data_IF_234629913745
#
_entry.id   IF_234629913745
#
_cell.length_a   1.000
_cell.length_b   1.000
_cell.length_c   1.000
_cell.angle_alpha   90.00
_cell.angle_beta   90.00
_cell.angle_gamma   90.00
#
_symmetry.space_group_name_H-M   'P 1'
#
loop_
_entity.id
_entity.type
_entity.pdbx_description
1 polymer ?
#
# COMPACT_ATOMS: atom_id res chain seq x y z
N UNK A 1 -36.35 -23.95 4.62
CA UNK A 1 -35.38 -23.87 5.71
C UNK A 1 -34.31 -25.73 4.86
N UNK A 2 -33.31 -24.87 3.95
CA UNK A 2 -32.55 -25.51 3.30
C UNK A 2 -31.90 -26.58 4.13
N UNK A 3 -31.61 -27.83 4.25
CA UNK A 3 -30.96 -28.94 5.09
C UNK A 3 -29.68 -28.70 5.17
N UNK A 4 -29.09 -27.97 5.96
CA UNK A 4 -27.28 -28.04 6.10
C UNK A 4 -27.23 -29.04 6.32
N UNK A 5 -26.17 -29.59 5.41
CA UNK A 5 -25.60 -30.88 4.64
C UNK A 5 -23.79 -31.28 5.71
N UNK A 6 -24.63 -31.88 6.78
CA UNK A 6 -23.69 -31.63 7.75
C UNK A 6 -22.00 -32.42 7.31
N UNK A 7 -21.76 -33.17 6.59
CA UNK A 7 -20.87 -33.71 5.73
C UNK A 7 -20.21 -33.04 4.64
N UNK A 8 -21.00 -31.79 4.42
CA UNK A 8 -20.24 -31.46 3.36
C UNK A 8 -18.65 -30.61 3.44
N UNK A 9 -17.48 -31.65 3.27
CA UNK A 9 -16.34 -30.55 3.07
C UNK A 9 -16.20 -29.82 2.43
N UNK A 10 -15.56 -28.80 2.91
CA UNK A 10 -15.28 -27.33 2.73
C UNK A 10 -14.45 -26.98 1.26
N UNK A 11 -14.69 -26.86 -0.21
CA UNK A 11 -13.90 -26.75 -0.85
C UNK A 11 -12.64 -25.83 -1.17
N UNK A 12 -11.22 -26.55 -0.98
CA UNK A 12 -10.51 -25.43 -0.99
C UNK A 12 -9.99 -24.51 -2.28
N UNK A 13 -11.11 -23.28 -2.04
CA UNK A 13 -10.95 -22.37 -3.13
C UNK A 13 -10.32 -21.09 -2.39
N UNK A 14 -9.93 -19.65 -3.18
CA UNK A 14 -9.91 -18.68 -3.08
C UNK A 14 -10.88 -17.24 -3.65
N UNK A 15 -10.45 -16.53 -2.69
CA UNK A 15 -11.53 -15.30 -3.51
C UNK A 15 -10.91 -14.81 -4.61
N UNK A 16 -11.45 -14.20 -5.38
CA UNK A 16 -11.34 -13.76 -6.79
C UNK A 16 -10.22 -12.38 -6.38
N UNK A 17 -9.18 -12.63 -7.10
CA UNK A 17 -8.15 -11.68 -6.79
C UNK A 17 -7.07 -11.90 -5.69
N UNK A 18 -7.92 -12.78 -4.63
CA UNK A 18 -6.80 -13.03 -3.57
C UNK A 18 -5.91 -14.26 -4.69
N UNK A 19 -4.86 -14.25 -4.32
CA UNK A 19 -4.04 -15.34 -4.72
C UNK A 19 -2.69 -16.00 -3.88
N UNK A 20 -2.30 -16.90 -3.98
CA UNK A 20 -1.41 -17.48 -2.94
C UNK A 20 0.12 -16.97 -4.03
N UNK A 21 1.16 -17.41 -3.26
CA UNK A 21 2.32 -16.36 -3.98
C UNK A 21 3.18 -17.69 -3.55
N UNK A 22 3.71 -18.69 -4.89
CA UNK A 22 4.98 -19.26 -4.94
C UNK A 22 6.22 -19.53 -4.35
N UNK A 23 6.56 -20.17 -3.51
CA UNK A 23 8.00 -20.13 -2.85
C UNK A 23 9.70 -19.40 -3.84
N UNK A 24 9.40 -19.15 -5.05
CA UNK A 24 10.33 -18.63 -5.78
C UNK A 24 9.60 -17.01 -5.92
N UNK A 25 8.89 -16.81 -6.36
CA UNK A 25 7.86 -15.57 -6.39
C UNK A 25 8.46 -14.55 -5.20
N UNK A 26 8.00 -15.53 -4.38
CA UNK A 26 8.09 -14.79 -2.67
C UNK A 26 9.34 -14.51 -2.38
N UNK A 27 10.99 -15.47 -2.81
CA UNK A 27 12.07 -15.22 -3.07
C UNK A 27 12.70 -13.81 -3.62
N UNK A 28 11.83 -14.04 -4.89
CA UNK A 28 12.49 -13.21 -6.08
C UNK A 28 11.59 -11.61 -5.38
N UNK A 29 10.45 -11.39 -4.90
CA UNK A 29 10.05 -10.35 -4.34
C UNK A 29 10.82 -9.92 -3.32
N UNK A 30 11.37 -10.79 -2.29
CA UNK A 30 11.96 -10.31 -1.12
C UNK A 30 13.72 -9.70 -1.65
N UNK A 31 14.19 -10.10 -2.81
CA UNK A 31 14.97 -9.33 -3.63
C UNK A 31 15.15 -8.62 -3.78
N UNK A 32 14.13 -8.24 -4.31
CA UNK A 32 13.99 -6.89 -5.05
C UNK A 32 13.72 -5.78 -4.47
N UNK A 33 12.52 -6.42 -3.35
CA UNK A 33 12.34 -5.32 -2.19
C UNK A 33 13.57 -4.48 -1.14
N UNK A 34 14.29 -5.94 -1.10
CA UNK A 34 16.06 -5.68 -0.30
C UNK A 34 16.45 -4.27 -1.17
N UNK A 35 16.62 -4.45 -2.46
CA UNK A 35 16.98 -3.58 -3.34
C UNK A 35 17.02 -2.20 -3.14
N UNK A 36 15.58 -2.39 -3.25
CA UNK A 36 14.68 -0.88 -3.27
C UNK A 36 15.08 -0.36 -1.91
N UNK A 37 14.83 -0.94 -1.21
CA UNK A 37 14.99 -0.42 0.64
C UNK A 37 16.66 0.02 1.06
N UNK A 38 17.74 -0.59 0.00
CA UNK A 38 18.69 0.21 -0.47
C UNK A 38 18.95 1.38 -0.35
N UNK A 39 18.55 1.56 -1.40
CA UNK A 39 18.33 2.92 -2.67
C UNK A 39 17.99 3.87 -1.46
N UNK A 40 16.63 3.38 -0.84
CA UNK A 40 15.50 4.81 0.19
C UNK A 40 16.24 4.91 0.74
N UNK A 41 16.98 4.41 1.62
CA UNK A 41 17.69 4.33 3.02
C UNK A 41 19.33 5.38 2.45
N UNK A 42 19.49 5.14 1.33
CA UNK A 42 20.56 6.02 1.01
C UNK A 42 20.55 7.30 0.57
N UNK A 43 19.02 7.81 0.32
CA UNK A 43 18.58 8.95 0.56
C UNK A 43 18.40 9.22 1.84
N UNK A 44 18.18 8.61 2.76
CA UNK A 44 18.24 8.98 4.35
C UNK A 44 16.18 9.15 4.41
N UNK A 45 15.98 8.47 3.81
CA UNK A 45 14.40 7.49 4.35
C UNK A 45 14.18 6.56 4.96
N UNK A 46 13.26 6.62 6.06
CA UNK A 46 13.16 5.97 6.90
C UNK A 46 12.31 4.96 7.15
N UNK A 47 12.35 3.55 7.66
CA UNK A 47 11.09 2.80 7.59
C UNK A 47 9.89 3.17 8.40
N UNK A 48 8.72 3.02 7.78
CA UNK A 48 7.39 3.24 8.57
C UNK A 48 6.50 2.11 8.22
N UNK A 49 5.70 1.37 9.65
CA UNK A 49 5.15 0.52 9.51
C UNK A 49 3.95 0.73 10.13
N UNK A 50 2.66 0.56 9.48
CA UNK A 50 1.10 1.16 9.86
C UNK A 50 0.68 -0.20 9.63
N UNK A 51 -0.84 0.22 10.84
CA UNK A 51 -1.88 -1.28 10.27
C UNK A 51 -2.24 -1.62 9.42
N UNK A 52 -2.77 -3.00 8.91
CA UNK A 52 -3.15 -3.47 7.90
C UNK A 52 -4.88 -2.75 7.56
N UNK A 53 -5.34 -2.50 8.91
CA UNK A 53 -6.58 -2.58 9.05
C UNK A 53 -6.54 -0.84 10.24
N UNK A 54 -7.46 -0.21 9.68
CA UNK A 54 -7.53 1.94 10.24
C UNK A 54 -9.11 1.64 10.14
N UNK A 55 -9.37 2.32 11.21
CA UNK A 55 -10.57 3.17 10.82
C UNK A 55 -11.03 3.90 9.88
N UNK A 56 -12.08 2.98 9.43
CA UNK A 56 -12.78 3.58 8.02
C UNK A 56 -12.55 5.26 7.76
N UNK A 57 -13.14 5.73 8.78
CA UNK A 57 -13.17 7.06 8.84
C UNK A 57 -11.72 7.82 8.52
N UNK A 58 -10.68 7.13 8.97
CA UNK A 58 -9.02 7.37 8.81
C UNK A 58 -8.64 7.57 7.43
N UNK A 59 -8.86 6.77 6.58
CA UNK A 59 -8.88 6.20 5.14
C UNK A 59 -9.20 7.47 4.40
N UNK A 60 -10.03 8.50 4.39
CA UNK A 60 -10.38 9.43 3.77
C UNK A 60 -11.43 9.27 2.21
N UNK A 61 -11.52 9.98 1.85
CA UNK A 61 -12.73 10.18 0.65
C UNK A 61 -12.67 9.07 -0.50
N UNK A 62 -12.01 8.24 -0.69
CA UNK A 62 -11.90 7.33 -1.33
C UNK A 62 -12.87 6.24 -1.33
N UNK A 63 -13.76 6.18 -0.22
CA UNK A 63 -14.80 5.28 0.25
C UNK A 63 -15.74 6.09 -0.32
N UNK A 64 -16.53 5.24 -1.60
CA UNK A 64 -18.00 5.53 -1.51
C UNK A 64 -18.73 6.15 0.06
N UNK A 65 -19.79 7.49 -0.29
CA UNK A 65 -20.50 7.76 0.95
C UNK A 65 -20.62 6.61 2.53
N UNK A 66 -20.45 7.53 3.29
CA UNK A 66 -20.16 6.73 4.82
C UNK A 66 -21.07 5.35 5.16
N UNK A 67 -22.50 5.62 4.07
CA UNK A 67 -23.45 4.52 4.52
C UNK A 67 -22.96 3.36 3.37
N UNK A 68 -22.15 3.39 3.04
CA UNK A 68 -21.64 1.96 1.75
C UNK A 68 -20.30 2.28 1.87
N UNK A 69 -19.30 2.03 2.98
CA UNK A 69 -17.87 2.05 2.71
C UNK A 69 -17.31 0.38 2.23
N UNK A 70 -18.05 -0.64 1.37
CA UNK A 70 -17.89 -1.43 0.73
C UNK A 70 -17.55 -1.36 -0.90
N UNK A 71 -17.63 -0.04 -1.65
CA UNK A 71 -17.26 -0.21 -2.93
C UNK A 71 -15.61 0.66 -2.92
N UNK A 72 -15.20 -0.07 -3.42
CA UNK A 72 -13.33 0.04 -3.87
C UNK A 72 -12.49 0.17 -2.53
N UNK A 73 -13.24 -0.51 -1.56
CA UNK A 73 -12.01 -0.75 -0.30
C UNK A 73 -13.20 -2.39 1.22
N UNK A 74 -12.52 -2.78 1.11
CA UNK A 74 -12.76 -3.88 2.20
C UNK A 74 -13.08 -3.47 3.81
N UNK A 75 -14.04 -3.23 4.08
CA UNK A 75 -14.51 -2.85 5.58
C UNK A 75 -15.33 -4.22 6.16
N UNK A 76 -15.33 -3.85 7.32
CA UNK A 76 -16.22 -5.01 8.30
C UNK A 76 -16.49 -3.89 9.91
N UNK A 77 -17.78 -4.19 10.71
CA UNK A 77 -17.76 -3.49 12.06
C UNK A 77 -17.10 -4.46 13.14
N UNK A 78 -16.48 -4.10 13.84
CA UNK A 78 -16.04 -4.83 15.09
C UNK A 78 -17.39 -4.97 16.20
N UNK A 79 -16.87 -5.24 17.52
CA UNK A 79 -17.85 -5.60 18.45
C UNK A 79 -18.75 -4.36 19.21
N UNK A 80 -17.83 -3.16 18.79
CA UNK A 80 -18.22 -1.59 19.24
C UNK A 80 -19.41 -0.88 17.85
N UNK A 81 -19.63 -1.85 16.78
CA UNK A 81 -20.18 -1.23 15.67
C UNK A 81 -19.36 -0.31 14.86
N UNK A 82 -18.09 0.04 14.79
CA UNK A 82 -17.37 0.28 14.63
C UNK A 82 -16.57 0.32 13.24
N UNK A 83 -16.65 1.16 12.00
CA UNK A 83 -16.59 0.36 10.55
C UNK A 83 -15.02 0.66 10.93
N UNK A 84 -14.34 -0.20 10.10
CA UNK A 84 -13.12 -0.84 10.02
C UNK A 84 -12.51 -0.82 8.64
N UNK A 85 -11.77 -0.36 8.10
CA UNK A 85 -11.41 -1.01 6.56
C UNK A 85 -9.76 -1.75 6.93
N UNK A 86 -9.66 -1.84 5.48
CA UNK A 86 -8.16 -3.07 5.23
C UNK A 86 -7.87 -1.70 4.42
N UNK A 87 -6.19 -1.41 4.76
CA UNK A 87 -5.87 -0.10 3.96
C UNK A 87 -6.05 -0.52 2.57
N UNK A 88 -6.52 0.67 1.74
CA UNK A 88 -6.26 0.54 0.38
C UNK A 88 -5.22 1.19 -0.61
N UNK A 89 -4.08 1.43 0.24
CA UNK A 89 -2.65 2.63 -0.30
C UNK A 89 -1.97 2.24 1.29
N UNK A 90 -1.17 3.16 0.62
CA UNK A 90 -0.05 3.31 2.20
C UNK A 90 -0.02 4.47 2.90
N UNK A 91 -0.58 5.58 1.65
CA UNK A 91 -0.63 7.49 2.10
C UNK A 91 -1.88 7.52 2.80
N UNK A 92 -2.89 7.26 2.96
CA UNK A 92 -4.16 7.25 3.96
C UNK A 92 -3.05 6.80 5.47
N UNK A 93 -2.75 5.31 5.79
CA UNK A 93 -2.23 5.61 6.54
C UNK A 93 -1.18 6.38 7.20
N UNK A 94 -0.33 6.90 6.38
CA UNK A 94 0.52 7.77 6.89
C UNK A 94 0.40 9.22 6.93
N UNK A 95 -1.00 9.49 6.09
CA UNK A 95 -1.62 10.82 6.64
C UNK A 95 -2.28 10.66 7.88
N UNK A 96 -3.18 9.90 8.71
CA UNK A 96 -3.10 9.61 9.95
C UNK A 96 -2.30 9.56 11.02
N UNK A 97 -0.75 8.52 10.44
CA UNK A 97 -0.23 8.42 11.33
C UNK A 97 0.76 10.22 11.49
N UNK A 98 0.82 11.00 10.65
CA UNK A 98 1.60 12.60 10.72
C UNK A 98 0.78 13.50 11.17
N UNK A 99 -0.81 12.78 11.33
CA UNK A 99 -2.05 14.32 11.45
C UNK A 99 -1.64 13.60 13.59
N UNK A 100 -1.79 12.41 13.75
CA UNK A 100 -1.77 11.69 15.26
C UNK A 100 -0.32 12.42 16.11
N UNK A 101 0.76 12.72 15.07
CA UNK A 101 2.23 12.50 15.71
C UNK A 101 2.83 14.10 15.30
N UNK A 102 1.72 15.20 14.58
CA UNK A 102 2.27 16.37 13.76
C UNK A 102 3.47 16.72 14.75
N UNK A 103 3.74 17.42 16.00
CA UNK A 103 4.44 18.10 16.82
C UNK A 103 5.84 17.31 17.05
N UNK A 104 5.59 16.40 17.01
CA UNK A 104 6.82 15.20 17.18
C UNK A 104 7.49 14.97 16.35
N UNK A 105 7.43 14.84 15.13
CA UNK A 105 7.69 14.40 13.83
C UNK A 105 8.83 15.58 13.25
N UNK A 106 10.29 15.43 12.75
CA UNK A 106 11.23 16.21 11.82
C UNK A 106 10.17 16.80 10.96
N UNK A 107 10.61 17.96 10.48
CA UNK A 107 9.82 18.95 9.41
C UNK A 107 11.09 18.69 8.37
N UNK A 108 11.90 18.05 7.26
CA UNK A 108 10.67 17.49 6.50
C UNK A 108 10.86 15.89 7.31
N UNK A 109 9.99 15.01 7.30
CA UNK A 109 9.19 14.32 7.50
C UNK A 109 10.00 13.20 6.53
N UNK A 110 10.28 12.39 6.30
CA UNK A 110 10.80 11.51 5.19
C UNK A 110 11.14 9.72 5.34
N UNK A 111 9.86 9.14 4.90
CA UNK A 111 9.60 7.81 5.66
C UNK A 111 9.40 7.01 4.39
N UNK A 112 9.89 5.75 4.49
CA UNK A 112 9.35 4.26 2.88
C UNK A 112 8.23 3.91 4.26
N UNK A 113 7.71 2.87 3.26
CA UNK A 113 6.94 1.78 3.53
C UNK A 113 6.89 0.67 2.20
N UNK A 114 6.40 -0.29 3.17
CA UNK A 114 6.36 -1.73 1.91
C UNK A 114 5.11 -2.37 2.72
N UNK A 115 4.44 -2.83 1.85
CA UNK A 115 3.15 -4.19 2.39
C UNK A 115 2.36 -4.40 1.54
N UNK A 116 1.33 -5.01 1.71
CA UNK A 116 0.55 -5.86 1.02
C UNK A 116 -0.49 -4.38 1.64
N UNK A 117 -1.57 -4.32 0.77
CA UNK A 117 -2.74 -3.44 0.61
C UNK A 117 -3.86 -3.67 -0.67
N UNK A 118 -5.17 -3.55 -0.25
CA UNK A 118 -6.25 -4.18 -0.56
C UNK A 118 -6.95 -3.47 -1.06
N UNK A 119 -7.68 -3.57 -2.37
CA UNK A 119 -8.52 -2.66 -3.12
C UNK A 119 -10.30 -3.77 -3.50
N UNK A 120 -11.05 -3.48 -2.80
CA UNK A 120 -12.15 -4.41 -3.29
C UNK A 120 -12.73 -3.85 -4.97
N UNK A 121 -12.31 -4.51 -5.48
CA UNK A 121 -12.34 -3.75 -6.90
C UNK A 121 -12.92 -5.01 -8.17
N UNK A 122 -13.25 -4.74 -9.09
CA UNK A 122 -13.31 -6.24 -10.23
C UNK A 122 -12.12 -6.46 -10.33
N UNK A 123 -11.62 -7.78 -9.86
CA UNK A 123 -10.27 -8.00 -10.68
C UNK A 123 -9.86 -8.86 -12.13
N UNK A 124 -8.65 -8.45 -12.70
CA UNK A 124 -8.71 -8.19 -14.15
C UNK A 124 -7.21 -8.80 -14.20
N UNK A 125 -6.44 -8.32 -15.31
CA UNK A 125 -5.22 -8.93 -16.46
C UNK A 125 -4.33 -7.96 -15.26
N UNK A 126 -3.64 -8.10 -14.72
CA UNK A 126 -2.43 -6.84 -13.54
C UNK A 126 -3.32 -6.22 -12.65
N UNK A 127 -4.63 -6.65 -12.42
CA UNK A 127 -5.60 -5.93 -10.90
C UNK A 127 -6.35 -7.19 -10.37
N UNK A 128 -5.29 -6.89 -9.29
CA UNK A 128 -5.45 -8.10 -7.88
C UNK A 128 -6.26 -7.10 -7.03
N UNK A 129 -6.80 -7.74 -5.99
CA UNK A 129 -7.65 -7.12 -4.81
C UNK A 129 -6.38 -7.27 -3.78
N UNK A 130 -5.30 -7.78 -3.78
CA UNK A 130 -4.25 -8.01 -2.67
C UNK A 130 -3.30 -7.97 -3.84
N UNK A 131 -2.36 -6.22 -3.71
CA UNK A 131 -1.14 -6.57 -3.78
C UNK A 131 0.20 -5.58 -3.12
N UNK A 132 1.61 -5.63 -3.29
CA UNK A 132 2.21 -5.13 -2.16
C UNK A 132 2.71 -3.60 -2.96
N UNK A 133 2.74 -2.19 -2.10
CA UNK A 133 3.36 -1.62 -2.56
C UNK A 133 4.39 -1.14 -1.94
N UNK A 134 5.46 -0.17 -2.51
CA UNK A 134 6.84 0.00 -2.06
C UNK A 134 6.29 2.12 -2.08
N UNK A 135 6.29 2.91 -1.17
CA UNK A 135 5.76 3.82 -0.88
C UNK A 135 7.33 4.76 -0.53
N UNK A 136 7.68 5.62 -1.24
CA UNK A 136 8.06 6.53 -0.41
C UNK A 136 7.58 8.11 -0.33
N UNK A 137 7.50 8.97 0.96
CA UNK A 137 6.78 10.56 1.17
C UNK A 137 7.59 11.01 1.98
N UNK A 138 7.43 11.93 1.50
CA UNK A 138 8.05 13.55 2.20
C UNK A 138 6.87 13.99 2.55
N UNK A 139 6.92 14.62 3.61
CA UNK A 139 5.89 15.47 4.32
C UNK A 139 6.34 16.64 5.47
N UNK A 140 5.70 17.76 5.11
CA UNK A 140 5.89 19.06 5.70
C UNK A 140 7.17 19.95 5.07
N UNK A 141 7.16 19.85 3.55
CA UNK A 141 8.08 20.84 3.35
C UNK A 141 7.11 21.33 1.74
N UNK A 142 7.74 22.59 1.12
CA UNK A 142 6.72 22.89 -0.58
C UNK A 142 8.02 23.32 -0.80
N UNK A 143 8.94 23.25 -0.83
CA UNK A 143 10.16 23.17 -1.54
C UNK A 143 10.40 22.21 -2.83
N UNK A 144 10.39 22.49 -4.26
CA UNK A 144 10.01 21.45 -5.42
C UNK A 144 11.36 20.49 -5.22
N UNK A 145 12.52 21.01 -4.68
CA UNK A 145 13.65 20.31 -3.98
C UNK A 145 13.14 18.41 -4.48
N UNK A 146 12.08 18.38 -2.99
CA UNK A 146 11.49 17.44 -2.71
C UNK A 146 10.75 16.33 -3.85
N UNK A 147 10.44 16.85 -4.54
CA UNK A 147 9.38 16.58 -5.90
C UNK A 147 10.95 15.54 -7.05
N UNK A 148 11.61 16.57 -6.84
CA UNK A 148 13.17 15.87 -7.64
C UNK A 148 13.93 15.00 -6.93
N UNK A 149 13.83 14.82 -5.66
CA UNK A 149 14.15 13.78 -4.67
C UNK A 149 13.88 12.33 -5.19
N UNK A 150 12.35 12.55 -5.05
CA UNK A 150 11.51 11.23 -5.53
C UNK A 150 12.02 11.18 -6.81
N UNK A 151 12.13 11.81 -7.94
CA UNK A 151 12.21 11.49 -9.36
C UNK A 151 13.84 11.16 -9.16
N UNK A 152 14.65 11.30 -8.70
CA UNK A 152 15.89 10.75 -8.61
C UNK A 152 15.97 9.44 -7.90
N UNK A 153 15.23 9.31 -6.66
CA UNK A 153 14.94 7.94 -5.99
C UNK A 153 14.33 6.86 -6.79
N UNK A 154 13.32 7.20 -7.90
CA UNK A 154 12.50 6.05 -8.50
C UNK A 154 13.70 6.29 -9.39
N UNK A 155 14.38 6.91 -10.00
CA UNK A 155 15.53 6.39 -11.29
C UNK A 155 16.55 5.55 -10.93
N UNK A 156 16.95 5.80 -9.83
CA UNK A 156 18.38 5.12 -9.00
C UNK A 156 17.67 4.13 -8.41
N UNK A 157 16.64 3.33 -8.10
CA UNK A 157 15.63 2.11 -8.21
C UNK A 157 15.38 1.32 -9.25
N UNK A 158 14.98 1.95 -10.26
CA UNK A 158 15.21 1.56 -11.57
C UNK A 158 16.37 0.56 -12.13
N UNK A 159 17.41 1.62 -12.15
CA UNK A 159 19.03 1.25 -12.52
C UNK A 159 19.07 0.13 -11.22
N UNK A 160 19.19 0.28 -9.99
CA UNK A 160 19.45 -0.69 -9.31
C UNK A 160 18.74 -2.12 -9.29
N UNK A 161 17.27 -1.90 -10.11
CA UNK A 161 16.75 -2.88 -10.11
C UNK A 161 17.26 -4.01 -11.94
N UNK A 162 18.26 -2.99 -12.12
CA UNK A 162 18.73 -3.78 -13.70
C UNK A 162 18.21 -3.05 -14.41
N UNK A 163 17.24 -2.24 -14.32
CA UNK A 163 16.27 -1.51 -15.95
C UNK A 163 17.32 -0.51 -16.31
N UNK A 164 17.73 -0.99 -17.60
CA UNK A 164 18.86 0.47 -17.87
C UNK A 164 18.34 2.00 -18.16
N UNK A 165 19.35 3.00 -17.93
CA UNK A 165 18.39 4.22 -18.09
C UNK A 165 18.22 4.03 -20.10
N UNK A 166 17.04 4.29 -20.19
CA UNK A 166 16.61 4.71 -21.40
C UNK A 166 15.32 3.40 -21.93
N UNK A 167 15.48 2.60 -21.05
CA UNK A 167 14.09 1.84 -21.25
C UNK A 167 13.51 1.79 -20.29
N UNK A 168 12.61 2.88 -19.49
CA UNK A 168 12.45 3.65 -18.26
C UNK A 168 12.46 5.15 -18.51
N UNK A 169 10.90 5.68 -18.82
CA UNK A 169 10.71 7.38 -18.77
C UNK A 169 9.78 8.01 -17.27
N UNK A 170 10.40 8.83 -16.62
CA UNK A 170 9.62 9.62 -15.29
C UNK A 170 8.73 10.80 -16.29
N UNK A 171 7.53 10.82 -16.51
CA UNK A 171 6.74 11.78 -16.72
C UNK A 171 6.64 12.52 -15.46
N UNK A 172 6.49 13.80 -15.99
CA UNK A 172 5.87 15.21 -14.71
C UNK A 172 4.89 15.98 -16.00
N UNK A 173 4.10 16.35 -14.47
CA UNK A 173 3.14 17.46 -14.97
C UNK A 173 2.54 18.24 -14.03
N UNK A 174 2.00 19.21 -14.09
CA UNK A 174 1.48 19.90 -13.31
C UNK A 174 -0.23 20.46 -13.33
#
# INVERSE_FOLDING_TARGET
MARSNKDARPEARLPRGLGDTSADEVRDAGRMLSIIRDVYESYGFEPLETPAIEYTDALGKFLPDQDRPNEGVFSFQDEDEQWLSLRYDLTAPLARYVAQNFDRLPKPFRRYAVGPVWRNEKPGPGRFRQFTQFDADTVGTDNIAADAEICMLAADTMEALGIKRGDYVIKVNN
#
